data_IF_638240229598
#
_entry.id   IF_638240229598
#
_cell.length_a   1.000
_cell.length_b   1.000
_cell.length_c   1.000
_cell.angle_alpha   90.00
_cell.angle_beta   90.00
_cell.angle_gamma   90.00
#
_symmetry.space_group_name_H-M   'P 1'
#
loop_
_entity.id
_entity.type
_entity.pdbx_description
1 polymer ?
#
# COMPACT_ATOMS: atom_id res chain seq x y z
N UNK A 1 -26.93 22.08 9.59
CA UNK A 1 -26.08 22.29 8.80
C UNK A 1 -25.03 21.20 9.83
N UNK A 2 -24.55 19.45 9.33
CA UNK A 2 -24.46 18.77 10.05
C UNK A 2 -22.56 19.02 10.53
N UNK A 3 -22.70 19.16 12.25
CA UNK A 3 -20.90 19.33 12.19
C UNK A 3 -19.96 18.22 11.47
N UNK A 4 -18.75 18.71 10.65
CA UNK A 4 -18.12 18.52 10.76
C UNK A 4 -17.32 18.05 12.02
N UNK A 5 -17.16 16.47 12.64
CA UNK A 5 -16.42 16.02 13.52
C UNK A 5 -14.68 16.57 13.23
N UNK A 6 -14.68 16.63 14.55
CA UNK A 6 -12.99 17.31 14.46
C UNK A 6 -12.13 16.21 14.12
N UNK A 7 -11.14 16.76 13.88
CA UNK A 7 -9.89 15.98 12.76
C UNK A 7 -10.55 15.72 11.36
N UNK A 8 -11.52 15.74 10.82
CA UNK A 8 -11.89 15.21 9.56
C UNK A 8 -11.42 16.43 8.31
N UNK A 9 -11.14 16.01 7.42
CA UNK A 9 -10.44 16.69 6.35
C UNK A 9 -9.85 18.37 6.70
N UNK A 10 -8.82 17.86 7.97
CA UNK A 10 -7.88 19.36 7.95
C UNK A 10 -6.89 19.28 7.47
N UNK A 11 -6.68 17.63 6.43
CA UNK A 11 -5.68 18.02 4.97
C UNK A 11 -6.51 17.73 3.96
N UNK A 12 -6.96 18.54 3.72
CA UNK A 12 -7.95 18.79 2.72
C UNK A 12 -7.11 19.21 1.30
N UNK A 13 -7.28 17.76 -0.14
CA UNK A 13 -6.21 18.26 -1.12
C UNK A 13 -7.32 18.94 -2.48
N UNK A 14 -8.23 19.60 -2.34
CA UNK A 14 -9.09 19.65 -2.95
C UNK A 14 -9.09 18.36 -3.46
N UNK A 15 -8.95 17.07 -3.63
CA UNK A 15 -8.95 16.20 -4.99
C UNK A 15 -9.90 15.04 -4.23
N UNK A 16 -10.54 13.85 -4.92
CA UNK A 16 -11.01 12.87 -4.11
C UNK A 16 -9.62 11.64 -4.15
N UNK A 17 -9.70 11.14 -2.79
CA UNK A 17 -8.32 10.53 -2.64
C UNK A 17 -8.98 9.00 -2.07
N UNK A 18 -8.01 8.29 -2.84
CA UNK A 18 -8.22 6.51 -2.82
C UNK A 18 -7.02 6.11 -2.83
N UNK A 19 -6.79 5.42 -1.35
CA UNK A 19 -5.71 4.97 -0.30
C UNK A 19 -5.75 3.30 -0.69
N UNK A 20 -5.40 2.45 -1.84
CA UNK A 20 -5.33 0.86 -1.91
C UNK A 20 -4.55 0.59 -1.23
N UNK A 21 -4.46 -0.93 -0.52
CA UNK A 21 -3.07 -1.53 0.08
C UNK A 21 -3.91 -2.65 -1.06
N UNK A 22 -2.47 -3.14 -1.55
CA UNK A 22 -2.19 -4.15 -2.62
C UNK A 22 -2.03 -5.02 -1.79
N UNK A 23 -1.86 -6.75 -2.52
CA UNK A 23 -0.61 -7.73 -2.40
C UNK A 23 -1.57 -8.34 -0.65
N UNK A 24 -2.75 -8.41 0.05
CA UNK A 24 -3.55 -8.09 1.26
C UNK A 24 -3.41 -9.71 1.25
N UNK A 25 -2.60 -11.24 0.12
CA UNK A 25 -2.61 -12.83 1.02
C UNK A 25 -1.32 -12.63 1.47
N UNK A 26 -0.64 -11.56 1.56
CA UNK A 26 0.59 -11.77 1.98
C UNK A 26 0.27 -11.49 3.47
N UNK A 27 -0.67 -11.18 4.11
CA UNK A 27 -0.97 -10.89 5.54
C UNK A 27 -0.51 -11.64 6.68
N UNK A 28 -0.98 -13.04 6.15
CA UNK A 28 0.10 -13.73 6.87
C UNK A 28 1.03 -14.22 7.75
N UNK A 29 1.63 -13.04 6.08
CA UNK A 29 3.58 -12.81 6.98
C UNK A 29 3.67 -11.73 7.81
N UNK A 30 2.80 -11.26 8.26
CA UNK A 30 2.58 -9.89 9.42
C UNK A 30 1.99 -10.35 10.08
N UNK A 31 2.57 -10.27 11.95
CA UNK A 31 1.92 -10.58 13.11
C UNK A 31 1.16 -9.67 13.24
N UNK A 32 -0.41 -9.60 13.89
CA UNK A 32 -1.83 -9.36 13.93
C UNK A 32 -1.37 -7.83 14.60
N UNK A 33 -0.69 -7.96 15.45
CA UNK A 33 0.06 -6.33 16.16
C UNK A 33 0.16 -5.37 15.25
N UNK A 34 1.29 -5.44 14.07
CA UNK A 34 1.87 -5.08 13.25
C UNK A 34 1.00 -4.71 11.99
N UNK A 35 0.11 -5.45 11.81
CA UNK A 35 -1.24 -5.29 10.48
C UNK A 35 -1.93 -4.46 11.16
N UNK A 36 -2.67 -4.46 12.61
CA UNK A 36 -3.33 -3.74 13.33
C UNK A 36 -2.51 -2.11 13.32
N UNK A 37 -1.36 -1.71 12.94
CA UNK A 37 -0.43 -0.57 13.65
C UNK A 37 -0.48 0.09 12.44
N UNK A 38 -0.22 -0.65 11.50
CA UNK A 38 -0.47 -0.32 10.09
C UNK A 38 -1.58 0.18 9.55
N UNK A 39 -3.27 -0.68 9.45
CA UNK A 39 -4.24 -0.11 9.56
C UNK A 39 -4.86 0.84 10.26
N UNK A 40 -3.89 1.10 11.57
CA UNK A 40 -4.31 2.72 12.41
C UNK A 40 -3.95 3.39 11.47
N UNK A 41 -2.72 3.75 11.29
CA UNK A 41 -2.02 4.64 10.70
C UNK A 41 -2.71 5.09 9.13
N UNK A 42 -3.01 3.65 8.57
CA UNK A 42 -3.63 4.14 7.21
C UNK A 42 -4.94 4.84 7.17
N UNK A 43 -5.91 4.21 8.56
CA UNK A 43 -7.74 4.72 8.77
C UNK A 43 -7.07 6.13 9.11
N UNK A 44 -6.00 6.65 9.95
CA UNK A 44 -5.60 7.95 10.45
C UNK A 44 -5.23 9.23 9.11
N UNK A 45 -4.54 8.37 8.28
CA UNK A 45 -4.59 9.05 6.94
C UNK A 45 -5.61 9.24 6.83
N UNK A 46 -6.25 8.46 6.29
CA UNK A 46 -7.51 8.11 5.11
C UNK A 46 -8.86 9.21 6.15
N UNK A 47 -8.90 9.30 6.89
CA UNK A 47 -9.82 10.81 8.09
C UNK A 47 -9.41 11.47 7.89
N UNK A 48 -7.90 12.69 7.89
CA UNK A 48 -7.56 13.21 8.18
C UNK A 48 -7.98 14.00 6.29
N UNK A 49 -7.48 13.45 5.66
CA UNK A 49 -7.84 13.44 3.53
C UNK A 49 -9.38 13.88 3.49
N UNK A 50 -9.94 12.93 4.23
CA UNK A 50 -11.05 12.58 3.64
C UNK A 50 -11.36 10.95 2.72
N UNK A 51 -10.43 10.20 2.45
CA UNK A 51 -9.83 9.49 1.51
C UNK A 51 -10.64 8.31 2.04
N UNK A 52 -11.06 7.35 0.81
CA UNK A 52 -11.22 5.89 1.20
C UNK A 52 -10.22 4.88 1.04
N UNK A 53 -10.23 3.61 2.17
CA UNK A 53 -9.29 2.65 2.09
C UNK A 53 -9.86 1.26 1.59
N UNK A 54 -9.13 0.76 1.06
CA UNK A 54 -9.28 -0.66 -0.15
C UNK A 54 -8.45 -1.40 0.08
N UNK A 55 -7.87 -2.68 0.84
CA UNK A 55 -7.34 -3.67 0.58
C UNK A 55 -7.77 -4.64 -0.13
N UNK A 56 -6.64 -5.07 -0.97
CA UNK A 56 -7.12 -6.03 -2.13
C UNK A 56 -6.07 -6.94 -2.54
N UNK A 57 -6.36 -7.95 -3.18
CA UNK A 57 -5.20 -9.00 -3.81
C UNK A 57 -5.89 -9.63 -5.06
N UNK A 58 -5.19 -9.40 -6.17
CA UNK A 58 -5.33 -10.18 -7.22
C UNK A 58 -5.09 -11.08 -7.63
N UNK A 59 -4.41 -11.96 -6.63
CA UNK A 59 -3.90 -13.55 -6.38
C UNK A 59 -5.55 -14.83 -5.72
N UNK A 60 -5.57 -13.80 -4.96
CA UNK A 60 -6.93 -14.25 -4.21
C UNK A 60 -8.07 -13.82 -4.73
N UNK A 61 -8.38 -12.98 -5.93
CA UNK A 61 -9.65 -12.07 -5.76
C UNK A 61 -10.36 -11.56 -4.90
N UNK A 62 -9.42 -10.49 -4.21
CA UNK A 62 -10.18 -9.95 -2.47
C UNK A 62 -10.10 -8.66 -3.03
N UNK A 63 -11.40 -7.69 -3.22
CA UNK A 63 -11.54 -6.36 -3.41
C UNK A 63 -11.63 -6.07 -4.38
N UNK A 64 -11.39 -6.50 -5.73
CA UNK A 64 -10.95 -6.32 -7.15
C UNK A 64 -12.10 -5.62 -7.63
N UNK A 65 -13.08 -6.69 -7.80
CA UNK A 65 -14.10 -5.95 -8.05
C UNK A 65 -14.53 -4.75 -7.35
N UNK A 66 -14.75 -4.65 -6.28
CA UNK A 66 -15.38 -3.74 -5.45
C UNK A 66 -14.86 -2.13 -5.68
N UNK A 67 -13.44 -2.27 -5.51
CA UNK A 67 -12.39 -1.17 -6.33
C UNK A 67 -12.66 -0.79 -7.33
N UNK A 68 -13.02 -1.55 -8.59
CA UNK A 68 -13.67 -1.27 -9.69
C UNK A 68 -14.74 -0.69 -9.80
N UNK A 69 -15.76 -1.14 -9.13
CA UNK A 69 -17.11 -0.13 -8.37
C UNK A 69 -16.93 0.97 -8.00
N UNK A 70 -15.89 0.89 -7.15
CA UNK A 70 -16.15 2.08 -5.98
C UNK A 70 -15.38 3.08 -6.94
N UNK A 71 -14.46 2.89 -7.74
CA UNK A 71 -13.74 4.36 -8.74
C UNK A 71 -14.58 5.11 -9.70
N UNK A 72 -15.66 3.53 -10.33
CA UNK A 72 -16.30 3.79 -11.35
C UNK A 72 -17.48 5.12 -10.55
N UNK A 73 -17.76 4.76 -9.75
CA UNK A 73 -18.90 5.27 -9.03
C UNK A 73 -18.30 6.63 -8.19
N UNK A 74 -17.26 7.34 -8.19
CA UNK A 74 -16.01 8.41 -7.56
C UNK A 74 -15.57 9.23 -9.26
N UNK A 75 -15.77 8.21 -10.15
CA UNK A 75 -15.17 8.83 -11.35
C UNK A 75 -16.49 9.61 -11.99
N UNK A 76 -17.80 8.72 -12.55
CA UNK A 76 -19.02 9.06 -13.19
C UNK A 76 -20.11 9.52 -12.00
N UNK A 77 -20.08 8.85 -10.72
CA UNK A 77 -21.29 9.76 -9.93
C UNK A 77 -22.33 8.42 -10.05
N UNK A 78 -22.11 7.48 -10.37
CA UNK A 78 -23.08 6.26 -10.43
C UNK A 78 -23.26 6.03 -9.05
N UNK A 79 -24.51 5.18 -8.93
CA UNK A 79 -24.78 4.54 -7.74
C UNK A 79 -24.19 3.57 -7.07
N UNK A 80 -23.71 3.63 -5.66
CA UNK A 80 -22.72 2.63 -4.88
C UNK A 80 -23.35 2.30 -3.67
N UNK A 81 -23.81 0.98 -3.16
CA UNK A 81 -24.27 0.55 -2.25
C UNK A 81 -23.47 -0.13 -1.48
N UNK A 82 -22.21 -0.42 -1.61
CA UNK A 82 -21.70 -1.52 -0.78
C UNK A 82 -20.98 -1.18 0.40
N UNK A 83 -21.43 -1.28 1.57
CA UNK A 83 -21.21 -1.04 2.82
C UNK A 83 -19.73 -1.30 3.08
N UNK A 84 -18.99 -0.45 4.00
CA UNK A 84 -17.92 -0.74 4.78
C UNK A 84 -17.87 -2.03 5.28
N UNK A 85 -17.01 -2.54 5.14
CA UNK A 85 -16.20 -3.77 5.53
C UNK A 85 -14.60 -3.68 6.76
N UNK A 86 -14.54 -4.11 7.89
CA UNK A 86 -13.64 -3.78 8.85
C UNK A 86 -13.33 -5.54 9.25
N UNK A 87 -14.14 -6.18 9.21
CA UNK A 87 -14.34 -7.52 9.82
C UNK A 87 -13.36 -8.56 9.42
N UNK A 88 -13.24 -8.61 8.06
CA UNK A 88 -12.07 -9.32 7.27
C UNK A 88 -10.79 -8.71 7.48
N UNK A 89 -9.72 -9.06 7.95
CA UNK A 89 -8.70 -8.22 7.92
C UNK A 89 -8.00 -8.12 6.71
N UNK A 90 -8.38 -9.31 5.72
CA UNK A 90 -7.53 -9.53 4.58
C UNK A 90 -8.34 -8.31 3.30
N UNK A 91 -9.90 -8.30 3.32
CA UNK A 91 -10.72 -7.47 2.70
C UNK A 91 -11.84 -5.93 3.25
N UNK A 92 -10.75 -5.67 4.03
CA UNK A 92 -10.99 -4.08 4.07
C UNK A 92 -11.74 -3.36 3.11
N UNK A 93 -12.82 -2.48 3.38
CA UNK A 93 -12.84 -1.63 2.52
C UNK A 93 -14.40 -0.43 3.52
N UNK A 94 -13.11 1.03 3.59
CA UNK A 94 -13.74 1.60 4.35
C UNK A 94 -13.79 3.31 3.29
N UNK A 95 -14.81 3.54 2.65
CA UNK A 95 -15.60 4.38 1.87
C UNK A 95 -15.72 5.67 2.75
N UNK A 96 -15.27 6.84 1.99
CA UNK A 96 -14.86 8.63 2.37
C UNK A 96 -15.88 9.14 3.26
N UNK A 97 -15.37 9.37 4.40
CA UNK A 97 -16.35 9.78 5.24
C UNK A 97 -17.09 8.55 6.79
N UNK A 98 -16.62 7.51 6.36
CA UNK A 98 -17.11 6.58 7.24
C UNK A 98 -16.19 6.73 8.41
N UNK A 99 -15.07 6.74 8.22
CA UNK A 99 -13.95 6.90 9.47
C UNK A 99 -14.27 8.00 10.40
N UNK A 100 -14.20 8.07 11.82
CA UNK A 100 -14.48 8.45 12.63
C UNK A 100 -13.66 8.86 13.54
N UNK A 101 -13.31 9.91 14.66
CA UNK A 101 -12.51 9.32 15.98
C UNK A 101 -12.43 8.82 16.75
N UNK A 102 -13.68 8.74 17.10
CA UNK A 102 -14.48 7.51 18.06
C UNK A 102 -13.73 6.06 17.19
N UNK A 103 -14.08 5.54 16.10
CA UNK A 103 -13.92 4.52 15.64
C UNK A 103 -12.26 4.09 15.66
N UNK A 104 -11.25 4.95 15.35
CA UNK A 104 -9.62 5.31 15.37
C UNK A 104 -9.67 5.06 16.80
N UNK A 105 -10.40 5.86 18.13
CA UNK A 105 -9.97 5.43 19.35
C UNK A 105 -10.04 4.16 20.04
N UNK A 106 -11.23 3.37 19.80
CA UNK A 106 -11.33 1.89 20.26
C UNK A 106 -10.60 1.26 19.29
N UNK A 107 -10.19 1.51 18.06
CA UNK A 107 -9.03 0.94 17.54
C UNK A 107 -7.36 0.77 18.19
N UNK A 108 -7.51 2.42 18.79
CA UNK A 108 -5.72 2.80 19.32
C UNK A 108 -6.08 2.04 20.84
N UNK A 109 -7.00 1.85 21.43
CA UNK A 109 -7.02 0.86 22.49
C UNK A 109 -7.07 -0.37 22.90
N UNK A 110 -6.86 -1.10 21.62
CA UNK A 110 -6.82 -2.47 21.19
C UNK A 110 -4.86 -2.56 21.03
N UNK A 111 -4.67 -1.73 20.73
CA UNK A 111 -2.88 -0.89 20.20
C UNK A 111 -1.95 -0.75 21.84
N UNK A 112 -1.48 -1.81 21.61
CA UNK A 112 -0.58 -1.60 23.58
C UNK A 112 0.58 -0.54 22.69
N UNK A 113 1.16 -0.23 22.16
CA UNK A 113 1.65 1.01 21.10
C UNK A 113 1.59 1.30 19.83
N UNK A 114 1.31 2.70 19.25
CA UNK A 114 0.98 3.64 18.37
C UNK A 114 2.21 4.31 17.63
N UNK A 115 3.82 3.59 18.22
CA UNK A 115 4.49 4.25 17.69
C UNK A 115 4.54 3.41 16.18
N UNK A 116 5.12 4.78 15.13
CA UNK A 116 4.85 3.85 13.12
C UNK A 116 6.05 2.59 13.56
N UNK A 117 5.70 1.83 12.55
CA UNK A 117 6.78 0.26 12.42
C UNK A 117 8.01 0.87 12.25
N UNK A 118 9.05 1.09 13.23
CA UNK A 118 10.32 1.59 12.85
C UNK A 118 11.44 0.70 11.44
N UNK A 119 10.60 -0.27 11.16
CA UNK A 119 11.56 -1.09 9.88
C UNK A 119 11.76 -0.86 8.30
N UNK A 120 11.25 0.55 8.34
CA UNK A 120 11.19 1.23 6.61
C UNK A 120 12.59 1.58 7.16
N UNK A 121 13.44 1.78 7.91
CA UNK A 121 14.73 2.17 7.57
C UNK A 121 15.91 1.69 7.91
N UNK A 122 15.54 0.12 8.54
CA UNK A 122 16.94 -0.93 8.43
C UNK A 122 16.61 -2.04 7.48
N UNK A 123 15.67 -1.76 6.17
CA UNK A 123 15.75 -2.78 5.25
C UNK A 123 17.40 -2.50 4.34
N UNK A 124 18.10 -3.90 4.95
CA UNK A 124 19.70 -4.22 4.12
C UNK A 124 19.35 -4.37 2.45
N UNK A 125 18.16 -4.91 2.15
CA UNK A 125 17.90 -5.04 1.04
C UNK A 125 17.70 -3.69 0.22
N UNK A 126 17.63 -2.79 0.91
CA UNK A 126 17.50 -1.30 0.05
C UNK A 126 19.44 -0.80 -0.07
N UNK A 127 19.74 -1.07 0.85
CA UNK A 127 21.19 -1.04 1.15
C UNK A 127 22.00 -1.39 -0.31
N UNK A 128 21.65 -2.84 -0.16
CA UNK A 128 22.44 -3.85 -1.46
C UNK A 128 21.78 -4.26 -2.74
N UNK A 129 21.07 -2.89 -3.42
CA UNK A 129 21.19 -2.01 -4.67
C UNK A 129 22.63 -1.47 -4.54
N UNK A 130 24.08 -2.58 -5.18
CA UNK A 130 24.51 -2.30 -5.38
C UNK A 130 24.86 -1.47 -6.82
N UNK A 131 25.29 -0.69 -6.38
CA UNK A 131 26.27 0.42 -7.62
C UNK A 131 26.44 -0.21 -8.69
N UNK A 132 25.10 -0.19 -9.95
CA UNK A 132 25.78 -1.36 -11.10
C UNK A 132 26.62 -0.13 -11.60
N UNK A 133 27.86 -0.46 -11.72
CA UNK A 133 28.77 0.85 -12.27
C UNK A 133 29.19 -0.12 -13.77
N UNK A 134 28.15 1.01 -14.41
CA UNK A 134 28.02 0.96 -15.71
C UNK A 134 29.99 0.47 -16.69
N UNK A 135 29.99 -1.20 -16.74
CA UNK A 135 31.19 -0.82 -17.85
C UNK A 135 31.22 -0.10 -19.07
N UNK A 136 32.16 0.40 -19.71
CA UNK A 136 32.12 1.04 -20.53
C UNK A 136 31.42 0.15 -21.55
N UNK A 137 30.72 0.92 -22.40
CA UNK A 137 30.30 -0.66 -23.72
C UNK A 137 31.31 -0.84 -24.57
N UNK A 138 32.31 0.03 -24.97
CA UNK A 138 33.52 -0.40 -25.39
C UNK A 138 34.64 -1.50 -25.18
N UNK A 139 34.56 -1.53 -23.76
CA UNK A 139 35.26 -2.41 -22.55
C UNK A 139 34.43 -4.23 -22.67
N UNK A 140 33.22 -3.68 -22.83
CA UNK A 140 32.65 -5.24 -22.85
C UNK A 140 32.78 -5.75 -24.18
N UNK A 141 32.32 -4.73 -25.23
CA UNK A 141 32.61 -5.27 -26.87
C UNK A 141 34.08 -6.13 -27.04
N UNK A 142 35.05 -5.46 -26.59
CA UNK A 142 36.35 -5.98 -26.55
C UNK A 142 36.88 -7.28 -26.49
N UNK A 143 36.15 -7.37 -24.89
CA UNK A 143 36.52 -8.83 -24.35
C UNK A 143 35.63 -10.06 -25.34
N UNK A 144 34.52 -9.44 -25.36
CA UNK A 144 33.59 -10.94 -25.98
C UNK A 144 34.35 -10.83 -27.51
N UNK A 145 34.43 -9.69 -28.21
CA UNK A 145 35.83 -9.98 -29.86
C UNK A 145 36.97 -11.20 -29.08
N UNK A 146 37.29 -10.59 -28.02
CA UNK A 146 38.64 -11.42 -27.54
C UNK A 146 38.52 -12.97 -27.08
N UNK A 147 37.48 -13.31 -26.38
CA UNK A 147 36.91 -14.36 -26.07
C UNK A 147 36.38 -15.22 -27.33
N UNK A 148 35.44 -14.78 -28.75
CA UNK A 148 35.05 -14.89 -29.65
C UNK A 148 36.15 -15.69 -30.65
N UNK A 149 38.12 -14.91 -30.75
CA UNK A 149 38.86 -15.17 -31.40
C UNK A 149 39.62 -16.14 -30.70
N UNK A 150 39.43 -16.79 -29.56
CA UNK A 150 40.38 -17.63 -28.83
C UNK A 150 39.90 -19.19 -29.57
N UNK A 151 40.89 -19.28 -30.48
CA UNK A 151 41.00 -20.42 -31.10
C UNK A 151 40.71 -22.26 -30.37
N UNK A 152 39.95 -22.82 -30.80
CA UNK A 152 39.72 -24.19 -30.07
C UNK A 152 41.01 -24.81 -30.06
N UNK A 153 41.95 -24.56 -28.53
CA UNK A 153 42.96 -25.68 -28.55
C UNK A 153 42.29 -26.93 -28.28
N UNK A 154 42.21 -27.79 -29.57
CA UNK A 154 41.83 -29.32 -29.24
C UNK A 154 42.84 -30.10 -28.64
N UNK A 155 42.45 -31.69 -27.99
CA UNK A 155 43.43 -32.70 -27.57
C UNK A 155 44.66 -32.37 -26.50
#
# INVERSE_FOLDING_TARGET
MLDVEANTLIENCGAPIVVVLSKCDLQHELNDDQFNKLLYHLRKFCQARGAALVCTSVKDDINVQLLYKYLVHRVYGLPFTSSACIVGKDSIFIPTGWESNQKLAILAEELKDLSLPTSAANDSRLRNKENAVMEDEEVFLAKLAEKANKPLAGS
#
